data_IF_742833901723
#
_entry.id   IF_742833901723
#
_cell.length_a   1.000
_cell.length_b   1.000
_cell.length_c   1.000
_cell.angle_alpha   90.00
_cell.angle_beta   90.00
_cell.angle_gamma   90.00
#
_symmetry.space_group_name_H-M   'P 1'
#
loop_
_entity.id
_entity.type
_entity.pdbx_description
1 polymer ?
#
# COMPACT_ATOMS: atom_id res chain seq x y z
N UNK A 1 9.36 -14.71 -19.32
CA UNK A 1 9.89 -14.85 -18.00
C UNK A 1 10.97 -13.95 -17.45
N UNK A 2 10.44 -12.75 -16.93
CA UNK A 2 11.34 -11.27 -16.56
C UNK A 2 12.24 -12.12 -15.14
N UNK A 3 13.62 -12.23 -15.20
CA UNK A 3 15.18 -12.39 -14.66
C UNK A 3 14.74 -11.39 -12.83
N UNK A 4 14.49 -12.23 -12.13
CA UNK A 4 14.54 -11.49 -10.97
C UNK A 4 16.37 -10.57 -10.69
N UNK A 5 15.99 -9.31 -11.22
CA UNK A 5 17.35 -8.74 -10.85
C UNK A 5 16.97 -7.93 -9.78
N UNK A 6 17.94 -8.06 -8.40
CA UNK A 6 18.05 -6.89 -7.24
C UNK A 6 17.72 -7.89 -5.91
N UNK A 7 18.25 -6.90 -5.14
CA UNK A 7 17.83 -7.29 -3.79
C UNK A 7 16.96 -8.11 -3.36
N UNK A 8 16.05 -8.80 -2.17
CA UNK A 8 15.02 -8.65 -1.82
C UNK A 8 14.84 -7.91 -0.97
N UNK A 9 13.55 -7.97 -0.79
CA UNK A 9 12.43 -6.99 0.62
C UNK A 9 14.11 -6.44 1.72
N UNK A 10 14.06 -5.40 2.05
CA UNK A 10 13.83 -4.98 3.45
C UNK A 10 13.75 -6.03 4.53
N UNK A 11 14.68 -6.05 5.19
CA UNK A 11 14.51 -7.18 6.69
C UNK A 11 13.29 -6.39 7.06
N UNK A 12 13.00 -5.66 7.36
CA UNK A 12 11.19 -5.08 8.14
C UNK A 12 10.10 -5.22 7.01
N UNK A 13 10.21 -5.35 5.62
CA UNK A 13 9.00 -5.60 4.55
C UNK A 13 9.49 -6.84 4.63
N UNK A 14 9.95 -7.86 5.09
CA UNK A 14 10.37 -9.20 4.81
C UNK A 14 9.72 -9.61 6.23
N UNK A 15 10.07 -9.05 7.45
CA UNK A 15 9.38 -9.42 8.82
C UNK A 15 7.94 -9.34 8.59
N UNK A 16 7.37 -8.19 7.81
CA UNK A 16 5.98 -7.75 7.79
C UNK A 16 4.84 -8.96 6.60
N UNK A 17 5.90 -9.13 6.02
CA UNK A 17 5.53 -10.32 4.88
C UNK A 17 5.17 -11.98 5.44
N UNK A 18 6.39 -12.01 6.43
CA UNK A 18 5.93 -13.35 7.07
C UNK A 18 5.24 -13.53 8.17
N UNK A 19 4.96 -12.10 8.99
CA UNK A 19 3.53 -12.04 9.40
C UNK A 19 2.28 -11.94 8.80
N UNK A 20 1.94 -11.46 7.75
CA UNK A 20 0.62 -11.38 6.81
C UNK A 20 0.82 -12.62 6.47
N UNK A 21 1.97 -13.47 5.97
CA UNK A 21 1.79 -14.68 5.50
C UNK A 21 1.06 -15.77 6.50
N UNK A 22 1.39 -15.62 7.84
CA UNK A 22 0.99 -16.69 8.99
C UNK A 22 -0.62 -16.22 9.12
N UNK A 23 -0.84 -14.86 9.24
CA UNK A 23 -1.93 -14.86 9.11
C UNK A 23 -2.70 -15.09 7.79
N UNK A 24 -2.88 -14.92 6.99
CA UNK A 24 -3.26 -15.66 5.42
C UNK A 24 -3.25 -17.06 5.94
N UNK A 25 -2.39 -18.10 6.39
CA UNK A 25 -2.70 -19.25 6.48
C UNK A 25 -3.59 -19.89 7.83
N UNK A 26 -3.68 -19.13 8.74
CA UNK A 26 -4.39 -19.30 9.79
C UNK A 26 -6.54 -18.85 9.55
N UNK A 27 -6.58 -18.06 7.56
CA UNK A 27 -7.74 -17.82 7.47
C UNK A 27 -8.43 -18.93 6.64
N UNK A 28 -6.93 -20.16 6.11
CA UNK A 28 -7.19 -20.83 5.13
C UNK A 28 -7.51 -20.75 3.97
N UNK A 29 -6.70 -19.68 3.68
CA UNK A 29 -6.28 -19.21 2.14
C UNK A 29 -5.31 -19.37 1.74
N UNK A 30 -5.02 -19.46 0.34
CA UNK A 30 -3.72 -19.65 -0.48
C UNK A 30 -3.51 -18.12 -0.88
N UNK A 31 -3.97 -17.05 -1.11
CA UNK A 31 -3.41 -16.06 -1.02
C UNK A 31 -3.83 -14.88 -0.36
N UNK A 32 -3.57 -13.72 -0.15
CA UNK A 32 -4.39 -12.79 -0.15
C UNK A 32 -4.14 -11.07 -1.14
N UNK A 33 -5.22 -10.54 -1.34
CA UNK A 33 -5.24 -9.37 -2.16
C UNK A 33 -5.33 -8.33 -1.08
N UNK A 34 -4.50 -7.70 -1.30
CA UNK A 34 -4.18 -6.40 -0.74
C UNK A 34 -4.56 -4.87 -1.76
N UNK A 35 -5.93 -4.16 -1.81
CA UNK A 35 -6.06 -2.76 -2.66
C UNK A 35 -5.70 -1.43 -2.15
N UNK A 36 -5.81 -1.73 -0.96
CA UNK A 36 -5.61 -0.65 -0.16
C UNK A 36 -4.60 0.18 0.02
N UNK A 37 -4.37 1.25 -0.35
CA UNK A 37 -3.04 1.58 -0.82
C UNK A 37 -2.21 1.75 0.69
N UNK A 38 -2.31 2.46 1.27
CA UNK A 38 -1.66 2.83 2.83
C UNK A 38 -1.04 1.24 3.21
N UNK A 39 -1.78 0.10 2.87
CA UNK A 39 -1.70 -1.24 3.49
C UNK A 39 -0.86 -2.36 2.33
N UNK A 40 -0.62 -1.52 1.39
CA UNK A 40 0.29 -2.63 0.18
C UNK A 40 1.54 -1.86 0.09
N UNK A 41 1.71 -0.28 0.54
CA UNK A 41 2.91 0.37 1.04
C UNK A 41 3.42 -0.11 2.10
N UNK A 42 2.28 -0.47 3.24
CA UNK A 42 3.15 -0.79 4.28
C UNK A 42 3.89 -2.37 4.09
N UNK A 43 2.81 -2.85 3.49
CA UNK A 43 3.88 -4.77 3.27
C UNK A 43 4.80 -4.46 2.57
N UNK A 44 5.00 -3.41 0.98
CA UNK A 44 6.13 -3.40 0.00
C UNK A 44 6.78 -1.94 -0.05
N UNK A 45 6.80 -1.25 0.44
CA UNK A 45 7.17 -0.37 -0.21
C UNK A 45 6.55 0.92 -0.95
N UNK A 46 5.75 -0.39 -2.09
CA UNK A 46 5.44 0.49 -3.25
C UNK A 46 4.60 1.74 -3.25
N UNK A 47 4.84 2.86 -3.93
CA UNK A 47 4.17 4.19 -3.75
C UNK A 47 3.31 4.27 -4.76
N UNK A 48 3.04 3.66 -6.02
CA UNK A 48 2.37 3.64 -6.79
C UNK A 48 1.00 3.24 -6.61
N UNK A 49 -0.10 4.07 -7.41
CA UNK A 49 -1.63 4.28 -6.65
C UNK A 49 -2.42 3.49 -7.67
N UNK A 50 -3.82 3.46 -7.32
CA UNK A 50 -4.16 2.03 -8.33
C UNK A 50 -4.21 1.02 -8.87
N UNK A 51 -3.48 0.61 -7.38
CA UNK A 51 -2.79 -1.10 -7.75
C UNK A 51 -3.42 -1.82 -6.76
N UNK A 52 -2.84 -3.14 -6.82
CA UNK A 52 -2.84 -4.02 -6.01
C UNK A 52 -2.13 -5.18 -5.36
N UNK A 53 -1.76 -5.68 -4.50
CA UNK A 53 -0.77 -6.76 -4.20
C UNK A 53 -1.47 -7.89 -3.71
N UNK A 54 -0.88 -9.09 -4.55
CA UNK A 54 -1.35 -10.39 -4.24
C UNK A 54 -0.38 -11.31 -3.37
N UNK A 55 -0.59 -11.30 -2.02
CA UNK A 55 0.44 -11.96 -1.22
C UNK A 55 0.28 -13.27 -1.44
N UNK A 56 1.12 -14.45 -1.71
CA UNK A 56 1.44 -15.70 -1.62
C UNK A 56 1.97 -16.72 -0.62
N UNK A 57 2.45 -17.71 -0.52
CA UNK A 57 3.03 -18.62 0.50
C UNK A 57 4.81 -18.38 -0.26
N UNK A 58 4.76 -18.03 -1.15
CA UNK A 58 6.41 -17.97 -1.75
C UNK A 58 6.14 -16.35 -2.19
N UNK A 59 5.83 -15.90 -2.78
CA UNK A 59 5.96 -14.48 -3.78
C UNK A 59 4.79 -13.55 -3.29
N UNK A 60 5.15 -11.91 -3.71
CA UNK A 60 4.60 -11.36 -4.11
C UNK A 60 4.40 -10.38 -5.03
N UNK A 61 2.96 -10.58 -5.57
CA UNK A 61 2.77 -9.76 -6.98
C UNK A 61 2.16 -8.41 -7.25
N UNK A 62 2.59 -7.54 -7.67
CA UNK A 62 2.48 -6.64 -7.68
C UNK A 62 1.11 -6.61 -9.40
N UNK A 63 0.27 -5.94 -9.34
CA UNK A 63 -0.61 -5.85 -10.01
C UNK A 63 -0.98 -4.17 -9.99
N UNK A 64 -0.10 -3.66 -11.37
CA UNK A 64 -0.51 -2.12 -11.42
C UNK A 64 -0.43 -1.75 -13.21
N UNK A 65 0.48 -0.95 -13.67
CA UNK A 65 -0.13 -0.23 -14.78
C UNK A 65 1.27 0.49 -14.97
N UNK A 66 1.56 0.67 -16.03
CA UNK A 66 2.58 1.03 -17.02
C UNK A 66 3.26 2.40 -16.78
N UNK A 67 2.06 3.28 -15.72
CA UNK A 67 2.77 4.09 -15.55
C UNK A 67 3.81 4.41 -14.19
N UNK A 68 3.62 2.89 -13.42
CA UNK A 68 4.81 3.10 -12.57
C UNK A 68 6.03 1.49 -12.87
N UNK A 69 6.53 1.80 -13.79
CA UNK A 69 7.33 0.88 -14.63
C UNK A 69 8.64 1.31 -13.98
N UNK A 70 9.26 2.46 -13.43
CA UNK A 70 10.96 2.80 -13.15
C UNK A 70 10.26 2.93 -11.11
N UNK A 71 9.42 3.22 -10.72
CA UNK A 71 8.71 2.70 -9.00
C UNK A 71 8.95 1.55 -9.06
N UNK A 72 8.04 0.32 -9.95
CA UNK A 72 8.48 -0.83 -9.99
C UNK A 72 9.90 -1.27 -9.46
N UNK A 73 11.17 -0.45 -10.43
CA UNK A 73 12.41 -1.12 -10.96
C UNK A 73 13.41 -0.53 -9.53
N UNK A 74 12.55 0.64 -8.95
CA UNK A 74 13.22 1.45 -7.98
C UNK A 74 12.83 0.27 -6.48
N UNK A 75 11.90 0.27 -6.38
CA UNK A 75 10.94 0.27 -5.16
C UNK A 75 10.87 -0.80 -4.50
N UNK A 76 10.43 -2.05 -5.60
CA UNK A 76 9.78 -3.58 -5.89
C UNK A 76 10.21 -4.60 -6.60
N UNK A 77 11.76 -4.37 -7.18
CA UNK A 77 12.66 -5.47 -7.78
C UNK A 77 11.99 -6.71 -7.64
N UNK A 78 11.86 -7.10 -6.61
CA UNK A 78 12.25 -8.41 -6.33
C UNK A 78 10.34 -8.70 -6.10
N UNK A 79 9.36 -8.20 -6.40
CA UNK A 79 8.00 -8.53 -6.34
C UNK A 79 7.99 -8.96 -7.86
N UNK A 80 6.64 -9.70 -8.30
CA UNK A 80 6.24 -10.53 -9.45
C UNK A 80 5.29 -9.16 -9.98
N UNK A 81 5.83 -8.58 -11.37
CA UNK A 81 5.26 -7.26 -11.62
C UNK A 81 4.39 -7.79 -12.25
N UNK A 82 2.97 -7.38 -12.41
CA UNK A 82 1.55 -7.51 -13.44
C UNK A 82 1.00 -6.50 -13.98
N UNK A 83 1.64 -6.25 -15.27
CA UNK A 83 1.08 -4.51 -15.80
C UNK A 83 -0.43 -5.20 -16.83
N UNK A 84 -1.13 -4.59 -16.25
CA UNK A 84 -2.48 -4.47 -16.69
C UNK A 84 -2.49 -3.26 -17.99
N UNK A 85 -3.89 -3.38 -18.86
CA UNK A 85 -3.46 -2.88 -19.56
C UNK A 85 -5.31 -1.76 -19.93
N UNK A 86 -5.87 -2.76 -19.12
CA UNK A 86 -7.20 -2.60 -18.77
C UNK A 86 -7.83 -2.46 -17.40
N UNK A 87 -8.77 -3.21 -17.01
CA UNK A 87 -8.75 -2.76 -15.37
C UNK A 87 -8.60 -3.34 -14.82
N UNK A 88 -8.38 -3.08 -13.08
CA UNK A 88 -7.57 -3.58 -12.40
C UNK A 88 -7.98 -5.46 -12.14
N UNK A 89 -9.50 -5.23 -12.16
CA UNK A 89 -10.00 -6.64 -11.84
C UNK A 89 -10.00 -7.88 -12.69
N UNK A 90 -9.32 -7.33 -14.19
CA UNK A 90 -9.13 -8.34 -14.97
C UNK A 90 -7.80 -8.92 -14.77
N UNK A 91 -6.61 -8.36 -14.75
CA UNK A 91 -5.67 -8.62 -13.91
C UNK A 91 -5.21 -9.60 -12.99
N UNK A 92 -6.57 -9.18 -12.02
CA UNK A 92 -6.64 -9.79 -10.70
C UNK A 92 -6.98 -11.64 -10.88
N UNK A 93 -8.13 -11.21 -11.81
CA UNK A 93 -8.69 -12.23 -12.36
C UNK A 93 -7.46 -13.45 -12.87
N UNK A 94 -6.73 -12.61 -13.84
CA UNK A 94 -5.83 -13.29 -14.90
C UNK A 94 -4.90 -13.83 -13.79
N UNK A 95 -4.15 -13.18 -13.04
CA UNK A 95 -2.87 -13.53 -12.17
C UNK A 95 -3.68 -14.69 -10.92
N UNK A 96 -5.19 -15.02 -10.76
CA UNK A 96 -5.48 -15.82 -10.14
C UNK A 96 -5.79 -17.21 -10.81
N UNK A 97 -5.67 -17.08 -12.03
CA UNK A 97 -6.09 -17.82 -13.22
C UNK A 97 -4.59 -18.79 -13.32
N UNK A 98 -3.66 -18.07 -13.44
CA UNK A 98 -2.46 -18.63 -13.71
C UNK A 98 -1.83 -18.85 -12.49
N UNK A 99 -2.03 -18.02 -11.28
CA UNK A 99 -1.57 -18.88 -10.09
C UNK A 99 -2.34 -20.08 -9.24
N UNK A 100 -3.41 -20.41 -10.28
CA UNK A 100 -4.05 -21.80 -9.77
C UNK A 100 -4.55 -21.34 -8.44
N UNK A 101 -5.26 -19.56 -7.93
CA UNK A 101 -5.32 -19.83 -6.41
C UNK A 101 -6.84 -20.59 -6.72
N UNK A 102 -6.91 -21.22 -5.36
CA UNK A 102 -8.44 -21.65 -5.53
C UNK A 102 -9.11 -21.12 -4.21
N UNK A 103 -8.33 -20.53 -3.35
CA UNK A 103 -9.04 -19.58 -1.94
C UNK A 103 -8.08 -18.10 -1.87
N UNK A 104 -8.89 -17.01 -2.35
CA UNK A 104 -8.28 -15.88 -2.18
C UNK A 104 -9.09 -15.43 -1.17
N UNK A 105 -8.03 -14.47 -0.48
CA UNK A 105 -8.65 -13.77 1.06
C UNK A 105 -8.53 -12.05 0.47
N UNK A 106 -9.59 -11.55 0.67
CA UNK A 106 -9.72 -10.26 0.41
C UNK A 106 -10.13 -9.26 1.36
N UNK A 107 -9.68 -7.99 1.50
CA UNK A 107 -10.06 -7.00 2.42
C UNK A 107 -11.60 -6.45 2.45
N UNK A 108 -12.44 -6.76 3.56
CA UNK A 108 -13.93 -6.23 3.52
C UNK A 108 -13.88 -4.72 3.56
N UNK A 109 -13.28 -4.25 3.86
CA UNK A 109 -13.38 -2.26 4.19
C UNK A 109 -12.56 -1.76 2.87
N UNK A 110 -12.11 -2.73 1.94
CA UNK A 110 -11.05 -1.94 0.63
C UNK A 110 -11.75 -2.95 0.00
N UNK A 111 -12.37 -3.61 -0.29
CA UNK A 111 -13.13 -4.37 -1.88
C UNK A 111 -14.48 -3.79 -1.54
N UNK A 112 -14.56 -2.80 -2.78
CA UNK A 112 -16.17 -2.77 -2.90
C UNK A 112 -17.19 -3.49 -2.98
N UNK A 113 -18.45 -3.62 -2.79
CA UNK A 113 -19.26 -5.19 -3.15
C UNK A 113 -19.66 -5.24 -4.81
N UNK A 114 -19.75 -4.22 -5.53
CA UNK A 114 -19.41 -4.49 -6.97
C UNK A 114 -17.98 -5.25 -7.34
N UNK A 115 -17.12 -4.81 -7.05
CA UNK A 115 -15.17 -5.27 -7.10
C UNK A 115 -15.89 -6.62 -6.53
N UNK A 116 -16.54 -7.71 -5.68
CA UNK A 116 -16.19 -8.58 -4.92
C UNK A 116 -17.07 -9.51 -6.09
N UNK A 117 -18.42 -8.94 -6.56
CA UNK A 117 -19.53 -9.47 -7.09
C UNK A 117 -18.78 -9.83 -8.77
N UNK A 118 -17.75 -9.06 -8.81
CA UNK A 118 -17.52 -9.18 -10.67
C UNK A 118 -16.37 -9.90 -10.37
N UNK A 119 -15.24 -10.23 -9.32
CA UNK A 119 -14.64 -11.43 -8.92
C UNK A 119 -15.22 -12.41 -8.87
N UNK A 120 -15.95 -12.48 -7.81
CA UNK A 120 -17.29 -13.82 -7.93
C UNK A 120 -17.26 -13.95 -9.51
N UNK A 121 -18.13 -13.24 -10.54
CA UNK A 121 -18.79 -14.05 -11.47
C UNK A 121 -17.44 -14.19 -12.44
N UNK A 122 -16.27 -13.67 -12.84
CA UNK A 122 -15.30 -13.86 -13.46
C UNK A 122 -14.40 -14.90 -13.48
N UNK A 123 -14.18 -15.07 -11.73
CA UNK A 123 -13.34 -16.14 -11.63
C UNK A 123 -13.93 -16.98 -10.62
N UNK A 124 -15.02 -18.39 -10.97
CA UNK A 124 -16.23 -18.61 -10.21
C UNK A 124 -15.10 -20.07 -9.33
N UNK A 125 -13.82 -19.88 -10.19
CA UNK A 125 -13.05 -21.26 -9.39
C UNK A 125 -12.34 -21.13 -8.19
N UNK A 126 -12.03 -19.82 -7.90
CA UNK A 126 -11.82 -18.75 -6.99
C UNK A 126 -12.57 -18.53 -5.77
N UNK A 127 -12.55 -19.64 -4.45
CA UNK A 127 -13.37 -18.80 -3.71
C UNK A 127 -12.99 -17.68 -2.68
N UNK A 128 -13.71 -16.44 -2.70
CA UNK A 128 -13.11 -15.08 -2.11
C UNK A 128 -13.52 -15.84 -0.92
N UNK A 129 -12.82 -15.27 0.39
CA UNK A 129 -12.49 -15.43 1.83
C UNK A 129 -12.58 -13.73 2.13
N UNK A 130 -13.73 -13.18 3.02
CA UNK A 130 -13.35 -12.52 3.66
C UNK A 130 -12.42 -12.27 4.93
N UNK A 131 -11.32 -11.69 4.83
CA UNK A 131 -10.43 -11.90 5.69
C UNK A 131 -11.03 -10.92 6.80
N UNK A 132 -10.39 -10.96 8.17
CA UNK A 132 -10.43 -9.93 8.96
C UNK A 132 -9.33 -9.21 8.69
N UNK A 133 -9.42 -7.97 9.44
CA UNK A 133 -8.27 -6.68 9.07
C UNK A 133 -7.03 -6.88 9.33
N UNK A 134 -6.09 -8.14 8.69
CA UNK A 134 -5.28 -8.19 8.41
C UNK A 134 -4.00 -6.92 8.84
N UNK A 135 -4.01 -6.56 7.72
CA UNK A 135 -2.75 -5.50 7.58
C UNK A 135 -3.40 -3.86 8.59
N UNK A 136 -4.49 -3.94 8.68
CA UNK A 136 -4.87 -2.54 9.57
C UNK A 136 -4.52 -3.07 11.07
N UNK A 137 -4.55 -4.38 11.39
CA UNK A 137 -4.35 -4.70 13.22
C UNK A 137 -2.77 -4.65 12.73
N UNK A 138 -2.24 -5.05 11.85
CA UNK A 138 -0.50 -4.95 12.32
C UNK A 138 0.08 -3.87 12.09
N UNK A 139 -0.60 -2.67 11.51
CA UNK A 139 -0.27 -1.54 11.34
C UNK A 139 -0.41 -0.75 12.40
N UNK A 140 -1.55 -0.96 13.41
CA UNK A 140 -1.56 -0.51 14.98
C UNK A 140 -0.46 -0.41 15.73
N UNK A 141 0.49 -1.38 15.91
CA UNK A 141 1.80 -1.64 16.48
C UNK A 141 2.85 -0.71 15.64
N UNK A 142 3.18 0.45 15.58
CA UNK A 142 4.34 1.03 15.04
C UNK A 142 5.89 0.72 15.52
N UNK A 143 6.69 -0.18 14.30
CA UNK A 143 7.90 -0.05 14.19
C UNK A 143 9.05 1.42 14.93
N UNK A 144 10.09 0.91 15.50
CA UNK A 144 11.25 2.47 16.19
C UNK A 144 11.65 3.01 15.08
N UNK A 145 11.02 2.61 13.48
CA UNK A 145 11.89 3.23 12.08
C UNK A 145 10.09 4.39 12.31
N UNK A 146 8.90 3.66 12.32
CA UNK A 146 8.09 4.46 11.96
C UNK A 146 7.54 5.34 12.98
N UNK A 147 7.88 4.80 14.16
CA UNK A 147 8.13 5.94 15.56
C UNK A 147 8.98 7.12 14.97
N UNK A 148 10.14 6.55 14.49
CA UNK A 148 11.35 7.63 14.22
C UNK A 148 10.72 9.34 13.26
N UNK A 149 10.08 8.52 11.85
CA UNK A 149 9.52 8.98 10.83
C UNK A 149 7.81 10.17 11.36
N UNK A 150 7.40 9.79 12.12
CA UNK A 150 5.95 10.13 13.18
C UNK A 150 6.70 11.37 13.86
N UNK A 151 7.32 11.08 14.40
CA UNK A 151 8.26 11.90 15.33
C UNK A 151 9.41 13.41 14.51
N UNK A 152 9.41 13.02 13.39
CA UNK A 152 10.58 14.00 12.38
C UNK A 152 8.90 14.72 11.70
N UNK A 153 8.28 13.84 11.65
CA UNK A 153 6.80 14.83 11.05
C UNK A 153 5.91 15.98 12.07
N UNK A 154 5.90 15.13 13.28
CA UNK A 154 5.90 16.24 14.01
C UNK A 154 6.05 17.65 14.67
N UNK A 155 7.73 17.44 14.64
CA UNK A 155 9.11 18.24 15.20
C UNK A 155 8.61 19.08 13.68
N UNK A 156 8.25 18.74 12.36
CA UNK A 156 8.06 19.80 11.09
C UNK A 156 7.12 20.92 10.98
N UNK A 157 5.72 20.17 11.66
CA UNK A 157 4.64 20.46 11.90
C UNK A 157 4.69 21.76 12.47
N UNK A 158 5.44 21.51 13.67
CA UNK A 158 5.45 22.50 15.01
C UNK A 158 6.29 23.68 14.83
N UNK A 159 7.11 23.51 14.16
CA UNK A 159 8.22 24.48 13.62
C UNK A 159 7.89 25.35 12.88
N UNK A 160 6.97 24.64 11.45
CA UNK A 160 6.36 25.27 10.93
C UNK A 160 5.33 25.78 11.34
N UNK A 161 4.20 25.54 12.37
CA UNK A 161 3.45 26.29 13.11
C UNK A 161 3.75 27.74 13.88
N UNK A 162 5.17 27.26 14.73
CA UNK A 162 5.71 28.53 15.43
C UNK A 162 6.69 29.38 14.80
N UNK A 163 6.62 28.97 13.56
CA UNK A 163 7.19 29.88 12.52
C UNK A 163 5.91 31.01 11.95
N UNK A 164 5.32 29.79 11.29
CA UNK A 164 3.70 30.61 10.92
C UNK A 164 3.18 31.24 12.03
N UNK A 165 2.99 31.88 13.26
CA UNK A 165 2.64 32.44 14.31
C UNK A 165 3.33 33.50 14.21
N UNK A 166 4.37 33.50 14.30
CA UNK A 166 5.23 35.29 14.31
C UNK A 166 4.57 35.89 13.48
N UNK A 167 4.50 35.48 12.38
CA UNK A 167 3.85 36.47 10.84
C UNK A 167 2.16 36.87 10.93
N UNK A 168 1.69 36.31 11.92
CA UNK A 168 0.33 36.20 11.98
C UNK A 168 0.21 37.88 12.67
N UNK A 169 -0.63 39.03 11.82
CA UNK A 169 -1.45 40.16 12.04
C UNK A 169 -2.53 40.44 11.60
N UNK A 170 -3.20 41.44 12.06
CA UNK A 170 -4.43 41.96 12.26
C UNK A 170 -4.95 42.65 10.77
N UNK A 171 -5.92 41.82 10.40
CA UNK A 171 -6.45 42.14 9.00
C UNK A 171 -5.86 41.10 7.79
N UNK A 172 -5.23 39.67 8.31
CA UNK A 172 -4.80 38.84 7.36
C UNK A 172 -5.98 38.26 7.40
N UNK A 173 -5.77 37.03 6.27
CA UNK A 173 -7.13 36.46 5.90
C UNK A 173 -7.10 34.88 6.56
N UNK A 174 -7.65 33.91 6.71
CA UNK A 174 -7.48 32.52 7.26
C UNK A 174 -6.81 31.72 5.91
N UNK A 175 -6.72 32.33 4.40
CA UNK A 175 -6.25 31.78 4.03
C UNK A 175 -4.68 31.99 3.80
N UNK A 176 -4.49 33.36 4.05
CA UNK A 176 -3.27 34.10 3.88
C UNK A 176 -2.40 33.18 5.10
N UNK A 177 -2.88 32.92 5.72
CA UNK A 177 -2.32 32.31 7.30
C UNK A 177 -2.26 30.84 7.33
N UNK A 178 -2.69 30.29 6.65
CA UNK A 178 -3.06 28.70 5.84
C UNK A 178 -1.59 28.40 4.76
N UNK A 179 -1.66 29.43 3.96
CA UNK A 179 -0.77 28.89 2.77
C UNK A 179 0.48 29.60 3.04
N UNK A 180 0.95 30.59 4.38
CA UNK A 180 2.44 30.64 5.54
C UNK A 180 2.37 29.57 5.91
N UNK A 181 1.82 28.70 6.29
CA UNK A 181 1.45 27.54 7.33
C UNK A 181 2.34 26.42 6.45
N UNK A 182 1.39 26.07 5.08
CA UNK A 182 2.12 25.30 4.06
C UNK A 182 3.34 25.85 3.91
N UNK A 183 4.21 26.88 3.47
CA UNK A 183 5.42 27.35 3.00
C UNK A 183 6.04 26.97 4.29
N UNK A 184 5.98 27.16 5.12
CA UNK A 184 6.74 27.34 6.10
C UNK A 184 7.28 25.44 6.60
N UNK A 185 6.29 24.68 6.65
CA UNK A 185 6.20 23.13 6.90
C UNK A 185 6.93 22.09 5.26
N UNK A 186 6.50 23.01 4.35
CA UNK A 186 7.37 22.57 2.96
C UNK A 186 8.92 22.89 3.38
N UNK A 187 9.02 24.34 3.54
CA UNK A 187 10.44 24.68 3.47
C UNK A 187 11.23 23.84 4.39
N UNK A 188 10.67 23.24 4.95
CA UNK A 188 10.92 22.30 6.73
C UNK A 188 11.14 20.77 6.18
N UNK A 189 10.50 20.56 4.89
CA UNK A 189 10.78 18.86 4.78
C UNK A 189 9.79 18.07 4.62
N UNK A 190 8.14 18.92 4.66
CA UNK A 190 6.91 18.17 4.80
C UNK A 190 6.70 17.83 3.03
N UNK A 191 6.31 17.07 2.53
CA UNK A 191 5.89 16.55 1.39
C UNK A 191 4.65 16.95 0.56
N UNK A 192 3.86 17.73 1.82
CA UNK A 192 2.40 17.77 1.09
C UNK A 192 1.63 18.57 2.49
#
# INVERSE_FOLDING_TARGET
>A
MSKRNGRGPSAVIAERLARCRRKIKACGAGAFLVSNHADYFYLTGFTGEESAVMITPREVHLITDGRFTEEIKHEVPWARSWLRRGFLNDEIVKACKELKIKKLAVQPGHLTVGDHAELKKRNPATRLIIAPPIVGTMRRLKDDGEVAMMRKAIRVAEDGYIAMLSTIRVGQTELEMAARLEYEMKRRGASS
#
